data_IF_606192911834
#
_entry.id   IF_606192911834
#
_cell.length_a   1.000
_cell.length_b   1.000
_cell.length_c   1.000
_cell.angle_alpha   90.00
_cell.angle_beta   90.00
_cell.angle_gamma   90.00
#
_symmetry.space_group_name_H-M   'P 1'
#
loop_
_entity.id
_entity.type
_entity.pdbx_description
1 polymer ?
#
# COMPACT_ATOMS: atom_id res chain seq x y z
N UNK A 1 -32.19 16.71 -4.29
CA UNK A 1 -31.85 16.14 -3.37
C UNK A 1 -31.41 15.02 -3.93
N UNK A 2 -29.83 14.59 -4.14
CA UNK A 2 -29.54 13.18 -4.51
C UNK A 2 -29.19 12.18 -2.96
N UNK A 3 -29.29 10.90 -4.03
CA UNK A 3 -29.91 9.52 -2.79
C UNK A 3 -28.57 9.65 -1.93
N UNK A 4 -28.45 8.72 -0.73
CA UNK A 4 -27.70 8.31 0.14
C UNK A 4 -27.14 6.87 -0.95
N UNK A 5 -25.42 6.72 -1.15
CA UNK A 5 -24.79 5.82 -1.54
C UNK A 5 -24.31 6.38 -2.42
N UNK A 6 -23.87 7.60 -3.40
CA UNK A 6 -23.68 8.04 -4.74
C UNK A 6 -22.30 8.38 -3.96
N UNK A 7 -21.08 7.73 -3.85
CA UNK A 7 -19.51 8.38 -3.47
C UNK A 7 -19.35 9.82 -4.79
N UNK A 8 -19.64 11.07 -4.34
CA UNK A 8 -19.84 12.08 -4.90
C UNK A 8 -18.72 11.81 -5.91
N UNK A 9 -18.25 12.40 -7.09
CA UNK A 9 -17.18 12.19 -8.15
C UNK A 9 -16.36 13.48 -7.31
N UNK A 10 -15.20 13.19 -6.86
CA UNK A 10 -14.76 14.48 -6.49
C UNK A 10 -14.36 14.96 -7.51
N UNK A 11 -14.66 16.63 -7.31
CA UNK A 11 -14.59 17.43 -8.76
C UNK A 11 -13.03 17.63 -9.17
N UNK A 12 -12.07 16.99 -8.45
CA UNK A 12 -10.93 17.14 -9.19
C UNK A 12 -10.40 15.63 -9.42
N UNK A 13 -10.53 14.56 -9.51
CA UNK A 13 -11.07 13.43 -9.72
C UNK A 13 -12.10 12.75 -10.64
N UNK A 14 -13.17 13.56 -11.26
CA UNK A 14 -13.93 13.67 -12.31
C UNK A 14 -13.38 13.72 -13.41
N UNK A 15 -13.54 12.63 -14.41
CA UNK A 15 -12.94 12.67 -15.83
C UNK A 15 -13.72 13.90 -16.71
N UNK A 16 -13.34 15.03 -16.43
CA UNK A 16 -13.78 15.97 -17.40
C UNK A 16 -13.16 16.41 -18.86
N UNK A 17 -11.90 15.63 -19.07
CA UNK A 17 -11.22 15.63 -20.27
C UNK A 17 -11.03 13.91 -20.16
N UNK A 18 -11.04 13.34 -21.53
CA UNK A 18 -10.86 11.65 -21.75
C UNK A 18 -9.25 11.93 -21.95
N UNK A 19 -8.54 12.95 -22.09
CA UNK A 19 -7.06 12.61 -22.02
C UNK A 19 -6.60 13.20 -20.91
N UNK A 20 -7.54 13.79 -19.57
CA UNK A 20 -7.05 13.95 -18.45
C UNK A 20 -6.24 12.74 -17.68
N UNK A 21 -5.19 13.18 -16.79
CA UNK A 21 -5.13 11.63 -15.84
C UNK A 21 -6.18 11.08 -14.91
N UNK A 22 -7.53 11.95 -14.71
CA UNK A 22 -8.16 10.76 -13.72
C UNK A 22 -8.64 9.92 -15.17
N UNK A 23 -9.01 10.25 -16.35
CA UNK A 23 -9.65 9.35 -16.81
C UNK A 23 -8.56 8.24 -17.89
N UNK A 24 -7.58 8.47 -18.18
CA UNK A 24 -6.21 8.04 -18.33
C UNK A 24 -5.81 6.82 -17.37
N UNK A 25 -6.12 7.22 -15.22
CA UNK A 25 -5.97 6.18 -14.53
C UNK A 25 -6.89 5.52 -14.57
N UNK A 26 -8.02 5.44 -15.02
CA UNK A 26 -9.71 4.89 -15.03
C UNK A 26 -8.87 3.48 -16.06
N UNK A 27 -8.45 4.19 -16.69
CA UNK A 27 -8.25 2.81 -18.19
C UNK A 27 -6.94 2.26 -18.19
N UNK A 28 -6.04 2.89 -17.21
CA UNK A 28 -5.19 1.67 -16.75
C UNK A 28 -5.47 0.38 -15.80
N UNK A 29 -6.32 0.98 -14.49
CA UNK A 29 -6.91 0.62 -13.49
C UNK A 29 -8.02 -0.78 -14.29
N UNK A 30 -8.33 -0.50 -15.55
CA UNK A 30 -9.49 -1.52 -16.30
C UNK A 30 -8.56 -2.43 -17.19
N UNK A 31 -7.23 -1.80 -17.66
CA UNK A 31 -6.13 -2.78 -17.78
C UNK A 31 -5.13 -3.48 -17.13
N UNK A 32 -4.97 -3.05 -15.58
CA UNK A 32 -4.77 -4.24 -14.60
C UNK A 32 -5.58 -5.48 -14.37
N UNK A 33 -6.76 -4.87 -14.44
CA UNK A 33 -7.74 -6.46 -14.11
C UNK A 33 -8.15 -7.06 -15.29
N UNK A 34 -7.64 -6.67 -16.46
CA UNK A 34 -7.87 -7.26 -18.13
C UNK A 34 -6.66 -8.57 -17.87
N UNK A 35 -5.40 -7.85 -17.34
CA UNK A 35 -4.51 -8.86 -17.20
C UNK A 35 -4.28 -9.58 -16.21
N UNK A 36 -5.30 -9.82 -15.33
CA UNK A 36 -4.88 -10.77 -14.03
C UNK A 36 -4.69 -10.28 -13.02
N UNK A 37 -4.52 -9.09 -12.79
CA UNK A 37 -3.77 -9.00 -11.80
C UNK A 37 -4.55 -9.09 -10.09
N UNK A 38 -4.00 -9.65 -9.59
CA UNK A 38 -4.40 -9.62 -7.96
C UNK A 38 -5.63 -8.46 -7.29
N UNK A 39 -6.79 -8.61 -7.42
CA UNK A 39 -7.71 -7.51 -6.59
C UNK A 39 -7.17 -6.57 -5.74
N UNK A 40 -6.61 -7.14 -4.29
CA UNK A 40 -5.64 -6.24 -3.92
C UNK A 40 -4.55 -5.93 -4.25
N UNK A 41 -3.79 -5.83 -5.66
CA UNK A 41 -2.66 -5.37 -6.21
C UNK A 41 -3.43 -4.25 -6.93
N UNK A 42 -4.98 -4.38 -7.51
CA UNK A 42 -5.44 -3.02 -8.32
C UNK A 42 -6.08 -2.37 -7.35
N UNK A 43 -6.39 -2.34 -6.28
CA UNK A 43 -6.79 -1.05 -5.46
C UNK A 43 -5.33 -0.80 -4.80
N UNK A 44 -4.56 -1.37 -4.40
CA UNK A 44 -2.92 -0.45 -4.08
C UNK A 44 -2.91 0.42 -4.92
N UNK A 45 -2.57 0.01 -6.53
CA UNK A 45 -1.88 0.90 -7.44
C UNK A 45 -3.65 1.79 -7.53
N UNK A 46 -4.77 1.36 -7.43
CA UNK A 46 -5.59 2.79 -7.41
C UNK A 46 -5.48 3.53 -6.84
N UNK A 47 -5.49 3.37 -5.24
CA UNK A 47 -5.15 4.34 -3.84
C UNK A 47 -4.19 4.87 -4.09
N UNK A 48 -2.74 4.29 -4.59
CA UNK A 48 -1.74 5.02 -4.69
C UNK A 48 -1.70 5.94 -5.83
N UNK A 49 -2.60 5.56 -7.08
CA UNK A 49 -2.50 6.95 -8.30
C UNK A 49 -3.48 7.81 -7.86
N UNK A 50 -4.49 7.62 -7.34
CA UNK A 50 -5.09 8.24 -6.56
C UNK A 50 -4.74 9.57 -6.06
N UNK A 51 -3.80 9.40 -5.12
CA UNK A 51 -3.14 10.06 -4.17
C UNK A 51 -2.66 11.35 -5.15
N UNK A 52 -1.69 10.74 -5.64
CA UNK A 52 -0.57 11.56 -6.89
C UNK A 52 -1.73 12.05 -7.69
N UNK A 53 -2.42 12.05 -8.50
CA UNK A 53 -3.84 12.72 -9.43
C UNK A 53 -3.99 13.70 -8.40
N UNK A 54 -4.49 13.43 -7.29
CA UNK A 54 -5.24 14.89 -6.81
C UNK A 54 -3.99 15.63 -6.29
N UNK A 55 -2.90 14.88 -6.18
CA UNK A 55 -1.73 16.36 -5.94
C UNK A 55 -1.13 16.85 -7.04
N UNK A 56 -1.20 16.35 -7.79
CA UNK A 56 -1.19 16.74 -9.38
C UNK A 56 -1.78 17.86 -9.57
N UNK A 57 -3.32 17.82 -9.47
CA UNK A 57 -4.62 18.82 -10.12
C UNK A 57 -4.57 20.19 -8.88
N UNK A 58 -4.29 19.47 -7.66
CA UNK A 58 -3.76 21.10 -6.49
C UNK A 58 -2.92 21.73 -6.70
N UNK A 59 -2.35 21.67 -8.24
CA UNK A 59 -0.92 22.55 -8.48
C UNK A 59 -1.39 22.43 -9.80
N UNK A 60 -2.49 22.56 -10.45
CA UNK A 60 -2.86 22.41 -11.49
C UNK A 60 -2.29 21.75 -12.67
N UNK A 61 -1.75 20.47 -12.43
CA UNK A 61 -1.03 19.52 -13.07
C UNK A 61 -1.94 18.63 -13.76
N UNK A 62 -2.57 18.75 -14.72
CA UNK A 62 -3.78 17.84 -14.89
C UNK A 62 -3.83 16.81 -16.41
N UNK A 63 -2.76 16.96 -17.29
CA UNK A 63 -2.72 16.35 -18.22
C UNK A 63 -1.36 15.44 -17.84
N UNK A 64 -1.24 14.25 -18.65
CA UNK A 64 -0.16 13.04 -18.20
C UNK A 64 1.39 14.01 -18.74
N UNK A 65 0.76 14.64 -20.41
CA UNK A 65 1.68 15.49 -20.89
C UNK A 65 2.65 16.43 -20.14
N UNK A 66 2.18 17.02 -18.95
CA UNK A 66 2.78 18.49 -18.32
C UNK A 66 3.58 17.48 -17.32
N UNK A 67 3.21 16.26 -17.00
CA UNK A 67 4.48 15.36 -15.76
C UNK A 67 5.61 15.42 -16.56
N UNK A 68 6.55 16.18 -15.75
CA UNK A 68 8.10 15.95 -16.20
C UNK A 68 8.56 15.15 -14.85
N UNK A 69 9.73 14.69 -15.11
CA UNK A 69 10.54 14.42 -14.26
C UNK A 69 10.70 15.65 -12.93
N UNK A 70 10.92 16.42 -12.65
CA UNK A 70 10.72 17.07 -11.74
C UNK A 70 9.44 17.47 -10.77
N UNK A 71 8.78 17.32 -11.62
CA UNK A 71 7.09 16.81 -10.75
C UNK A 71 7.07 15.95 -10.45
N UNK A 72 7.89 14.82 -10.73
CA UNK A 72 7.83 13.27 -9.61
C UNK A 72 8.27 13.58 -8.76
N UNK A 73 9.44 14.28 -9.05
CA UNK A 73 10.85 14.53 -7.60
C UNK A 73 9.86 14.99 -6.92
N UNK A 74 9.16 16.22 -6.84
CA UNK A 74 8.16 16.98 -6.39
C UNK A 74 7.53 16.21 -5.54
N UNK A 75 6.91 15.24 -6.25
CA UNK A 75 5.57 14.44 -5.62
C UNK A 75 6.40 13.23 -4.67
N UNK A 76 7.58 12.94 -4.71
CA UNK A 76 8.71 12.02 -4.38
C UNK A 76 8.80 12.73 -2.96
N UNK A 77 9.24 14.17 -2.78
CA UNK A 77 9.66 15.00 -2.11
C UNK A 77 8.17 15.13 -1.01
N UNK A 78 7.62 15.10 -1.60
CA UNK A 78 5.72 15.71 -1.02
C UNK A 78 5.38 14.31 -0.16
N UNK A 79 5.70 13.31 -0.51
CA UNK A 79 5.67 12.02 0.13
C UNK A 79 6.05 11.52 1.34
N UNK A 80 7.50 11.96 1.26
CA UNK A 80 8.11 12.13 2.69
C UNK A 80 7.53 13.05 3.31
N UNK A 81 6.94 14.56 2.91
CA UNK A 81 6.49 15.29 4.05
C UNK A 81 5.17 15.19 4.46
N UNK A 82 4.24 14.77 3.32
CA UNK A 82 2.85 14.21 3.54
C UNK A 82 2.47 13.42 4.94
N UNK A 83 2.61 12.81 5.51
CA UNK A 83 2.70 12.61 6.89
C UNK A 83 2.38 13.26 7.33
N UNK A 84 3.61 14.12 7.95
CA UNK A 84 2.97 15.45 9.06
C UNK A 84 2.05 16.31 9.00
N UNK A 85 1.55 16.21 7.95
CA UNK A 85 0.01 17.54 7.82
C UNK A 85 -1.15 16.96 8.19
N UNK A 86 -1.52 15.40 7.97
CA UNK A 86 -2.57 14.67 8.06
C UNK A 86 -2.84 14.32 9.22
N UNK A 87 -1.64 13.98 10.07
CA UNK A 87 -1.67 13.60 11.71
C UNK A 87 -2.19 15.07 12.32
N UNK A 88 -1.21 15.94 12.19
CA UNK A 88 -1.62 17.62 12.56
C UNK A 88 -2.99 18.01 12.66
N UNK A 89 -3.72 17.44 11.65
CA UNK A 89 -5.32 17.94 11.64
C UNK A 89 -6.29 16.89 12.54
N UNK A 90 -5.73 15.74 12.48
CA UNK A 90 -5.84 14.57 13.27
C UNK A 90 -5.63 14.42 14.82
N UNK A 91 -5.44 15.17 15.65
CA UNK A 91 -4.92 15.38 16.96
C UNK A 91 -6.02 15.56 17.55
N UNK A 92 -6.89 14.40 17.80
CA UNK A 92 -8.19 14.55 18.74
C UNK A 92 -7.96 12.93 19.88
N UNK A 93 -7.26 12.46 19.38
CA UNK A 93 -7.26 10.86 20.23
C UNK A 93 -5.62 10.59 20.81
N UNK A 94 -5.38 10.64 21.76
CA UNK A 94 -4.01 9.89 22.08
C UNK A 94 -4.12 8.35 22.07
N UNK A 95 -3.16 8.00 21.31
CA UNK A 95 -2.88 6.61 21.02
C UNK A 95 -1.86 5.73 21.79
N UNK A 96 -1.50 4.91 22.00
CA UNK A 96 -0.97 3.84 23.01
C UNK A 96 0.34 3.97 23.26
N UNK A 97 1.28 3.80 23.78
CA UNK A 97 2.60 4.38 23.63
C UNK A 97 3.13 2.63 23.05
N UNK A 98 3.49 2.86 21.40
CA UNK A 98 4.45 1.82 21.00
C UNK A 98 3.88 2.10 19.74
N UNK A 99 2.94 3.17 19.11
CA UNK A 99 2.82 3.61 17.50
C UNK A 99 3.71 4.57 17.33
N UNK A 100 4.79 4.60 16.73
CA UNK A 100 5.79 5.61 16.18
C UNK A 100 5.19 6.76 15.67
N UNK A 101 4.82 7.64 16.63
CA UNK A 101 4.78 9.21 16.75
C UNK A 101 5.88 9.30 15.45
N UNK A 102 5.55 10.53 14.83
CA UNK A 102 6.46 11.82 14.36
C UNK A 102 7.29 11.17 13.13
N UNK A 103 7.35 9.84 12.71
CA UNK A 103 8.05 8.89 11.35
C UNK A 103 7.31 9.54 10.41
N UNK A 104 7.87 9.76 9.02
CA UNK A 104 7.00 10.09 7.89
C UNK A 104 6.78 8.34 7.54
N UNK A 105 6.11 8.80 6.32
CA UNK A 105 5.49 7.26 5.71
C UNK A 105 6.49 6.84 5.36
N UNK A 106 6.31 5.15 5.71
CA UNK A 106 7.31 3.94 6.02
C UNK A 106 7.87 3.77 4.32
N UNK A 107 9.31 3.66 3.89
CA UNK A 107 9.71 3.92 3.13
C UNK A 107 9.30 2.60 1.83
N UNK A 108 8.93 1.48 2.84
CA UNK A 108 7.74 0.47 2.12
C UNK A 108 6.56 1.33 1.21
N UNK A 109 5.63 1.74 2.25
CA UNK A 109 4.33 2.86 1.18
C UNK A 109 4.89 4.05 0.33
N UNK A 110 5.99 4.11 0.99
CA UNK A 110 6.81 5.30 -0.31
C UNK A 110 6.47 5.04 -1.76
N UNK A 111 7.53 3.78 -1.59
CA UNK A 111 8.08 3.06 -2.63
C UNK A 111 6.64 2.12 -3.31
N UNK A 112 5.79 1.36 -2.79
CA UNK A 112 4.66 1.16 -3.31
C UNK A 112 3.71 2.40 -4.01
N UNK A 113 3.98 3.06 -3.12
CA UNK A 113 3.40 4.53 -4.00
C UNK A 113 3.77 5.16 -5.47
N UNK A 114 4.80 5.25 -4.95
CA UNK A 114 5.89 5.58 -6.23
C UNK A 114 6.01 4.63 -7.50
N UNK A 115 5.86 3.10 -6.80
CA UNK A 115 5.48 2.24 -8.53
C UNK A 115 4.47 1.91 -9.25
N UNK A 116 3.62 2.21 -8.50
CA UNK A 116 2.68 2.59 -8.75
C UNK A 116 2.70 3.86 -9.66
N UNK A 117 2.76 5.25 -9.61
CA UNK A 117 3.04 6.36 -10.45
C UNK A 117 4.00 5.43 -11.76
N UNK A 118 5.04 4.52 -11.26
CA UNK A 118 6.05 4.37 -12.28
C UNK A 118 5.28 3.17 -13.62
N UNK A 119 4.54 2.41 -12.79
CA UNK A 119 3.84 1.43 -13.78
C UNK A 119 2.83 2.03 -14.95
N UNK A 120 2.20 3.34 -14.48
CA UNK A 120 1.31 4.11 -15.29
C UNK A 120 1.93 4.60 -16.36
N UNK A 121 3.06 5.45 -15.48
CA UNK A 121 3.45 6.05 -16.57
C UNK A 121 3.88 5.24 -17.95
N UNK A 122 4.77 3.96 -17.21
CA UNK A 122 5.42 3.07 -18.40
C UNK A 122 3.94 2.62 -19.15
N UNK A 123 2.99 2.44 -19.28
CA UNK A 123 1.90 1.89 -19.48
C UNK A 123 1.38 3.09 -20.28
N UNK A 124 1.24 4.54 -20.03
CA UNK A 124 1.18 5.96 -21.01
C UNK A 124 1.99 5.31 -22.09
N UNK A 125 2.98 5.40 -21.99
CA UNK A 125 4.02 5.56 -23.39
C UNK A 125 4.20 4.17 -24.05
N UNK A 126 3.46 2.87 -23.11
CA UNK A 126 3.76 1.94 -24.36
C UNK A 126 2.29 1.75 -24.54
N UNK A 127 1.16 2.38 -24.75
CA UNK A 127 0.16 2.55 -25.50
C UNK A 127 0.00 3.79 -26.55
N UNK A 128 0.88 4.39 -26.82
CA UNK A 128 1.00 5.93 -27.47
C UNK A 128 0.57 7.47 -26.49
N UNK A 129 0.09 7.04 -25.91
CA UNK A 129 -0.47 8.18 -24.75
C UNK A 129 0.24 9.38 -24.79
N UNK A 130 1.87 8.74 -24.38
CA UNK A 130 3.21 9.63 -23.76
C UNK A 130 4.02 8.97 -24.72
N UNK A 131 4.75 9.76 -25.82
CA UNK A 131 5.98 9.68 -26.54
C UNK A 131 7.16 9.53 -25.59
N UNK A 132 7.40 9.64 -24.60
CA UNK A 132 8.37 9.34 -23.65
C UNK A 132 7.42 9.10 -21.86
N UNK A 133 8.36 8.10 -21.43
CA UNK A 133 8.08 8.01 -19.70
C UNK A 133 8.59 8.98 -18.93
N UNK A 134 8.27 9.88 -18.47
CA UNK A 134 8.45 11.23 -17.59
C UNK A 134 9.75 10.10 -16.46
N UNK A 135 8.47 8.87 -16.00
CA UNK A 135 9.14 7.98 -14.76
C UNK A 135 10.05 6.82 -15.58
N UNK A 136 10.92 7.21 -16.39
CA UNK A 136 11.73 6.04 -16.79
C UNK A 136 13.04 6.20 -15.21
N UNK A 137 13.63 7.02 -15.11
CA UNK A 137 14.46 7.32 -14.01
C UNK A 137 14.01 7.35 -12.97
N UNK A 138 12.94 7.79 -12.37
CA UNK A 138 12.88 7.96 -11.16
C UNK A 138 12.95 6.70 -9.69
N UNK A 139 13.99 7.36 -9.42
CA UNK A 139 14.96 6.24 -8.13
C UNK A 139 13.41 5.92 -6.83
N UNK A 140 13.14 5.02 -6.74
CA UNK A 140 12.69 3.86 -5.59
C UNK A 140 13.27 4.47 -4.07
N UNK A 141 12.66 4.54 -3.19
CA UNK A 141 13.14 4.79 -2.04
C UNK A 141 13.68 3.08 -1.82
N UNK A 142 14.89 3.14 -1.35
CA UNK A 142 15.46 1.70 -1.00
C UNK A 142 14.58 1.13 0.43
N UNK A 143 13.78 0.28 0.25
CA UNK A 143 13.21 -0.62 1.26
C UNK A 143 14.04 -1.81 1.64
N UNK A 144 14.21 -1.73 3.09
CA UNK A 144 14.65 -2.60 3.68
C UNK A 144 14.18 -4.27 3.19
N UNK A 145 14.89 -5.39 3.50
CA UNK A 145 14.07 -6.38 3.25
C UNK A 145 13.29 -6.85 4.44
N UNK A 146 12.25 -6.81 4.17
CA UNK A 146 11.12 -7.32 5.32
C UNK A 146 12.15 -8.73 6.47
N UNK A 147 12.31 -8.25 7.62
CA UNK A 147 12.49 -9.51 8.58
C UNK A 147 11.54 -10.94 8.25
N UNK A 148 11.82 -12.00 8.20
CA UNK A 148 11.09 -12.83 8.15
C UNK A 148 10.56 -12.67 9.61
N UNK A 149 9.05 -12.77 10.17
CA UNK A 149 8.47 -12.90 11.51
C UNK A 149 9.45 -13.67 12.17
N UNK A 150 9.64 -13.20 13.63
CA UNK A 150 10.59 -14.10 14.38
C UNK A 150 10.01 -15.50 14.84
N UNK A 151 10.32 -16.29 13.56
CA UNK A 151 9.95 -17.44 14.28
C UNK A 151 10.26 -18.11 16.05
N UNK A 152 9.14 -18.13 16.52
CA UNK A 152 9.01 -18.55 18.19
C UNK A 152 9.72 -19.91 17.91
N UNK A 153 10.91 -19.94 18.95
CA UNK A 153 12.31 -21.17 19.48
C UNK A 153 11.41 -21.84 20.14
N UNK A 154 11.35 -23.69 20.00
CA UNK A 154 11.22 -24.38 20.43
C UNK A 154 10.75 -23.95 21.80
N UNK A 155 12.07 -23.81 22.90
CA UNK A 155 11.32 -23.33 24.06
C UNK A 155 10.20 -22.54 24.14
N UNK A 156 9.90 -21.48 23.39
CA UNK A 156 8.96 -20.57 23.59
C UNK A 156 8.05 -21.18 23.49
N UNK A 157 7.65 -21.84 22.12
CA UNK A 157 6.36 -22.90 21.56
C UNK A 157 6.47 -23.39 23.39
N UNK A 158 7.21 -24.26 23.30
CA UNK A 158 6.58 -25.29 24.46
C UNK A 158 6.44 -24.33 25.95
N UNK A 159 6.69 -23.27 26.24
CA UNK A 159 6.12 -22.44 26.98
C UNK A 159 4.39 -21.87 27.06
N UNK A 160 4.46 -21.53 25.21
CA UNK A 160 2.88 -21.18 25.04
C UNK A 160 1.91 -22.70 25.36
N UNK A 161 2.69 -23.32 24.66
CA UNK A 161 1.88 -24.85 24.73
C UNK A 161 1.13 -24.98 26.46
N UNK A 162 2.10 -24.87 27.09
CA UNK A 162 1.84 -25.05 28.69
C UNK A 162 1.29 -23.76 29.44
N UNK A 163 0.88 -22.74 28.37
CA UNK A 163 -0.20 -22.08 29.33
C UNK A 163 -1.69 -22.43 29.91
N UNK A 164 -2.35 -23.30 29.41
CA UNK A 164 -3.55 -23.97 29.35
C UNK A 164 -3.89 -24.44 30.83
N UNK A 165 -4.69 -23.91 31.07
CA UNK A 165 -4.92 -24.81 32.99
C UNK A 165 -5.81 -26.49 32.48
N UNK A 166 -4.87 -27.69 32.41
CA UNK A 166 -5.60 -28.95 31.98
C UNK A 166 -6.53 -29.29 33.26
N UNK A 167 -7.04 -28.85 34.41
CA UNK A 167 -7.61 -29.25 35.58
C UNK A 167 -8.98 -29.17 35.33
N UNK A 168 -9.40 -27.54 34.09
CA UNK A 168 -10.58 -27.32 33.71
C UNK A 168 -10.83 -28.06 31.96
N UNK A 169 -11.87 -28.16 32.12
CA UNK A 169 -12.50 -28.14 30.18
C UNK A 169 -12.39 -27.37 29.32
N UNK A 170 -12.16 -26.34 29.96
CA UNK A 170 -11.53 -25.18 28.72
C UNK A 170 -10.25 -25.02 28.84
N UNK A 171 -9.35 -25.74 29.96
CA UNK A 171 -7.47 -25.52 28.78
C UNK A 171 -7.08 -26.52 28.71
N UNK A 172 -7.99 -28.23 28.59
CA UNK A 172 -8.02 -28.88 27.68
C UNK A 172 -8.33 -28.51 26.48
N UNK A 173 -9.36 -28.24 26.39
CA UNK A 173 -9.89 -27.44 24.40
C UNK A 173 -8.85 -26.19 24.32
N UNK A 174 -8.05 -25.50 24.97
CA UNK A 174 -7.36 -24.56 24.42
C UNK A 174 -6.04 -24.89 23.99
N UNK A 175 -5.54 -26.42 25.00
CA UNK A 175 -4.13 -26.98 24.47
C UNK A 175 -4.69 -27.73 23.64
N UNK A 176 -5.68 -28.14 22.91
CA UNK A 176 -5.79 -29.07 21.65
C UNK A 176 -5.83 -28.13 20.84
N UNK A 177 -6.32 -27.01 20.78
CA UNK A 177 -6.48 -26.45 20.11
C UNK A 177 -5.31 -25.36 19.00
N UNK A 178 -4.15 -25.30 20.45
CA UNK A 178 -2.87 -24.81 20.32
C UNK A 178 -1.70 -26.20 19.64
N UNK A 179 -2.76 -27.60 19.99
CA UNK A 179 -1.59 -28.31 19.48
C UNK A 179 -1.45 -28.59 18.52
N UNK A 180 -3.07 -28.35 17.87
CA UNK A 180 -3.62 -28.52 16.41
C UNK A 180 -3.35 -27.64 15.22
N UNK A 181 -2.98 -26.24 16.17
CA UNK A 181 -2.24 -25.11 15.15
C UNK A 181 -1.04 -25.02 15.06
N UNK A 182 -0.17 -25.77 16.18
CA UNK A 182 1.07 -25.98 15.95
C UNK A 182 1.73 -27.72 15.15
N UNK A 183 0.85 -28.53 14.81
CA UNK A 183 1.45 -29.35 13.72
C UNK A 183 0.59 -28.98 12.58
N UNK A 184 -0.34 -28.68 12.25
CA UNK A 184 -0.88 -28.04 11.10
C UNK A 184 -0.26 -26.66 10.68
N UNK A 185 0.43 -25.95 11.06
CA UNK A 185 0.95 -24.66 11.34
C UNK A 185 2.66 -24.85 10.37
N UNK A 186 2.82 -26.13 9.88
CA UNK A 186 4.19 -26.42 8.82
C UNK A 186 3.45 -25.70 7.59
N UNK A 187 4.08 -24.85 7.48
CA UNK A 187 4.90 -23.91 5.91
C UNK A 187 5.65 -22.84 6.51
N UNK A 188 6.60 -22.93 6.01
CA UNK A 188 8.15 -21.80 6.06
C UNK A 188 9.06 -21.83 7.34
N UNK A 189 9.80 -22.82 7.07
CA UNK A 189 11.31 -22.96 7.84
C UNK A 189 12.04 -23.62 7.32
N UNK A 190 12.29 -23.61 5.81
CA UNK A 190 13.37 -24.80 5.32
C UNK A 190 14.81 -24.55 6.52
N UNK A 191 15.37 -25.66 7.31
CA UNK A 191 16.50 -25.50 7.76
C UNK A 191 16.68 -26.81 8.76
N UNK A 192 16.18 -27.81 8.40
CA UNK A 192 16.21 -29.55 8.62
C UNK A 192 17.62 -29.33 7.93
N UNK A 193 18.78 -29.30 8.17
CA UNK A 193 20.12 -29.76 7.67
C UNK A 193 20.12 -31.24 8.74
N UNK A 194 19.78 -32.30 8.55
CA UNK A 194 20.82 -33.84 8.52
C UNK A 194 21.92 -33.51 8.32
#
# INVERSE_FOLDING_TARGET
MPAKGQRKPWPFLAPEDPHGMPALRLAWIEALKTRGFSEAHVQNCESALGAFVLWAQERGITKARDVTKPVLESYQRWLFYFRRERKAATKAQPGRPGDGGEEPLSLRTQAERLSAVKGFFRWLAKNGYLLANPASELELPKVPPRRPPEVFTVAEVEQILSQPDLSTPCGVRDRAILETLYSTGRTNGSGLKY
#
